data_IF_237282353406
#
_entry.id   IF_237282353406
#
_cell.length_a   1.000
_cell.length_b   1.000
_cell.length_c   1.000
_cell.angle_alpha   90.00
_cell.angle_beta   90.00
_cell.angle_gamma   90.00
#
_symmetry.space_group_name_H-M   'P 1'
#
loop_
_entity.id
_entity.type
_entity.pdbx_description
1 polymer ?
#
# COMPACT_ATOMS: atom_id res chain seq x y z
N UNK A 1 17.10 6.80 -9.49
CA UNK A 1 15.12 6.66 -8.55
C UNK A 1 15.29 7.24 -7.58
N UNK A 2 14.50 8.46 -7.47
CA UNK A 2 13.96 9.65 -6.38
C UNK A 2 13.60 8.99 -4.97
N UNK A 3 13.56 8.67 -3.63
CA UNK A 3 12.55 8.07 -2.96
C UNK A 3 11.54 9.46 -2.71
N UNK A 4 10.50 8.44 -2.31
CA UNK A 4 9.19 8.84 -2.87
C UNK A 4 8.44 9.62 -1.40
N UNK A 5 8.53 11.09 -1.23
CA UNK A 5 7.76 12.06 -0.49
C UNK A 5 6.88 11.77 -0.02
N UNK A 6 6.84 11.99 0.88
CA UNK A 6 5.36 11.86 2.26
C UNK A 6 3.78 12.41 1.40
N UNK A 7 4.00 13.22 0.66
CA UNK A 7 2.45 13.76 -0.09
C UNK A 7 2.19 12.76 -1.57
N UNK A 8 3.36 12.44 -2.02
CA UNK A 8 2.52 11.58 -3.03
C UNK A 8 2.79 9.79 -2.94
N UNK A 9 2.87 9.74 -1.76
CA UNK A 9 2.38 8.42 -0.96
C UNK A 9 1.37 8.41 -0.06
N UNK A 10 0.72 10.15 0.20
CA UNK A 10 -0.60 10.00 0.91
C UNK A 10 -1.80 9.96 -0.56
N UNK A 11 -1.57 10.83 -1.54
CA UNK A 11 -1.90 11.22 -2.88
C UNK A 11 -2.51 9.58 -3.27
N UNK A 12 -1.29 8.76 -3.16
CA UNK A 12 -1.49 7.13 -3.59
C UNK A 12 -2.63 6.49 -2.53
N UNK A 13 -2.62 6.74 -1.34
CA UNK A 13 -2.77 5.72 -0.75
C UNK A 13 -4.64 6.27 -0.63
N UNK A 14 -4.73 7.90 -0.94
CA UNK A 14 -6.31 8.19 -1.12
C UNK A 14 -6.99 7.49 -2.67
N UNK A 15 -5.88 7.77 -3.55
CA UNK A 15 -6.53 6.76 -4.64
C UNK A 15 -6.71 5.68 -4.33
N UNK A 16 -5.73 4.48 -3.53
CA UNK A 16 -6.20 3.41 -3.09
C UNK A 16 -7.74 2.77 -2.18
N UNK A 17 -7.83 4.39 -1.75
CA UNK A 17 -8.82 4.77 -1.49
C UNK A 17 -10.30 5.08 -1.66
N UNK A 18 -9.83 5.47 -2.45
CA UNK A 18 -11.00 5.67 -3.71
C UNK A 18 -11.75 4.56 -4.53
N UNK A 19 -10.49 4.06 -5.11
CA UNK A 19 -10.84 2.41 -5.66
C UNK A 19 -11.02 1.63 -5.14
N UNK A 20 -11.02 1.52 -3.48
CA UNK A 20 -11.69 0.31 -3.02
C UNK A 20 -12.86 0.59 -2.83
N UNK A 21 -13.62 1.80 -2.22
CA UNK A 21 -14.37 2.43 -2.00
C UNK A 21 -15.29 2.30 -3.25
N UNK A 22 -15.02 2.82 -3.87
CA UNK A 22 -15.47 2.73 -5.78
C UNK A 22 -16.04 1.02 -5.69
N UNK A 23 -15.36 -0.20 -5.28
CA UNK A 23 -15.12 -1.07 -5.78
C UNK A 23 -16.49 -1.99 -4.56
N UNK A 24 -16.11 -1.67 -3.65
CA UNK A 24 -17.21 -1.91 -2.82
C UNK A 24 -18.47 -1.64 -2.36
N UNK A 25 -18.72 0.18 -3.20
CA UNK A 25 -20.08 0.18 -3.36
C UNK A 25 -20.95 0.18 -4.72
N UNK A 26 -19.85 -0.47 -5.70
CA UNK A 26 -20.59 -1.15 -6.64
C UNK A 26 -21.12 -2.58 -6.36
N UNK A 27 -20.41 -3.32 -5.24
CA UNK A 27 -20.77 -4.34 -5.02
C UNK A 27 -22.02 -4.35 -3.99
N UNK A 28 -22.13 -3.18 -3.31
CA UNK A 28 -23.67 -2.65 -2.40
C UNK A 28 -24.42 -2.63 -3.50
N UNK A 29 -24.42 -2.10 -4.53
CA UNK A 29 -25.79 -1.97 -5.33
C UNK A 29 -25.92 -3.26 -6.15
N UNK A 30 -24.80 -4.14 -6.49
CA UNK A 30 -25.20 -5.58 -7.42
C UNK A 30 -25.94 -6.42 -6.61
N UNK A 31 -24.97 -6.64 -5.33
CA UNK A 31 -25.77 -8.11 -4.32
C UNK A 31 -26.15 -7.32 -3.44
N UNK A 32 -27.12 -6.17 -2.66
CA UNK A 32 -27.41 -5.58 -1.93
C UNK A 32 -26.49 -5.32 -0.60
N UNK A 33 -26.56 -4.17 0.03
CA UNK A 33 -26.11 -3.83 1.40
C UNK A 33 -25.93 -4.79 1.84
N UNK A 34 -25.00 -5.25 2.41
CA UNK A 34 -24.67 -5.98 4.18
C UNK A 34 -24.83 -7.41 3.35
N UNK A 35 -24.76 -7.98 2.07
CA UNK A 35 -24.63 -8.91 1.46
C UNK A 35 -23.43 -9.94 1.87
N UNK A 36 -23.10 -11.24 1.60
CA UNK A 36 -21.93 -11.66 2.03
C UNK A 36 -21.05 -11.55 1.00
N UNK A 37 -21.47 -11.33 -0.61
CA UNK A 37 -20.73 -10.59 -1.76
C UNK A 37 -19.86 -9.62 -0.69
N UNK A 38 -20.53 -8.07 -0.74
CA UNK A 38 -19.92 -7.40 -0.24
C UNK A 38 -18.65 -7.51 0.77
N UNK A 39 -18.96 -8.25 2.07
CA UNK A 39 -18.29 -8.43 2.78
C UNK A 39 -16.42 -8.69 2.37
N UNK A 40 -17.03 -10.14 1.32
CA UNK A 40 -15.83 -10.82 0.80
C UNK A 40 -15.17 -9.77 0.15
N UNK A 41 -15.94 -9.21 -0.87
CA UNK A 41 -15.14 -8.01 -1.71
C UNK A 41 -14.50 -7.15 -0.82
N UNK A 42 -15.00 -6.74 0.35
CA UNK A 42 -14.40 -5.49 1.09
C UNK A 42 -12.64 -6.35 1.81
N UNK A 43 -13.12 -7.53 2.53
CA UNK A 43 -11.75 -8.23 2.66
C UNK A 43 -11.04 -8.21 1.65
N UNK A 44 -11.47 -8.81 0.51
CA UNK A 44 -10.25 -9.08 -0.49
C UNK A 44 -9.73 -7.22 -0.85
N UNK A 45 -10.54 -6.30 -0.83
CA UNK A 45 -10.35 -5.21 -1.26
C UNK A 45 -8.55 -4.32 -0.07
N UNK A 46 -9.48 -4.95 1.22
CA UNK A 46 -8.39 -3.89 2.56
C UNK A 46 -7.11 -5.04 2.86
N UNK A 47 -7.37 -6.56 2.85
CA UNK A 47 -6.49 -7.44 3.25
C UNK A 47 -5.55 -7.99 2.24
N UNK A 48 -6.51 -8.30 0.97
CA UNK A 48 -5.87 -9.24 -0.14
C UNK A 48 -5.07 -8.54 -1.11
N UNK A 49 -5.77 -7.11 -1.04
CA UNK A 49 -4.92 -6.49 -2.57
C UNK A 49 -3.92 -5.79 -2.01
N UNK A 50 -3.63 -5.05 -0.82
CA UNK A 50 -2.27 -4.53 -0.37
C UNK A 50 -1.06 -5.06 0.00
N UNK A 51 -1.14 -6.65 0.41
CA UNK A 51 -0.38 -7.54 0.09
C UNK A 51 0.27 -8.08 -0.55
N UNK A 52 -1.05 -8.54 -1.34
CA UNK A 52 -0.34 -9.31 -2.83
C UNK A 52 0.14 -8.26 -4.06
N UNK A 53 -0.63 -7.04 -4.41
CA UNK A 53 -0.08 -5.95 -5.35
C UNK A 53 1.43 -5.95 -5.26
N UNK A 54 1.80 -5.38 -4.48
CA UNK A 54 3.75 -5.24 -3.75
C UNK A 54 4.54 -6.37 -4.43
N UNK A 55 3.70 -7.79 -4.19
CA UNK A 55 4.26 -9.06 -4.52
C UNK A 55 4.24 -9.16 -6.01
N UNK A 56 3.38 -8.31 -7.18
CA UNK A 56 3.33 -8.39 -8.42
C UNK A 56 4.30 -7.80 -9.34
N UNK A 57 4.26 -7.89 -10.52
CA UNK A 57 5.43 -7.16 -11.92
C UNK A 57 5.10 -5.83 -11.46
N UNK A 58 4.07 -4.83 -10.92
CA UNK A 58 3.88 -3.96 -10.61
C UNK A 58 4.64 -3.03 -9.52
N UNK A 59 4.78 -3.92 -8.21
CA UNK A 59 5.83 -3.29 -7.23
C UNK A 59 5.49 -2.46 -6.67
N UNK A 60 3.46 -2.62 -6.47
CA UNK A 60 3.02 -1.50 -5.82
C UNK A 60 1.48 -1.55 -5.98
N UNK A 61 0.72 -0.99 -5.24
CA UNK A 61 -0.64 -1.04 -5.93
C UNK A 61 -1.15 -0.14 -6.86
N UNK A 62 -2.40 -0.08 -7.09
CA UNK A 62 -3.20 0.76 -8.32
C UNK A 62 -3.01 2.13 -8.31
N UNK A 63 -2.68 2.72 -6.86
CA UNK A 63 -2.58 4.19 -5.97
C UNK A 63 -1.47 4.27 -6.37
N UNK A 64 -0.50 3.73 -6.17
CA UNK A 64 1.18 3.69 -6.49
C UNK A 64 1.47 4.01 -7.57
N UNK A 65 0.77 2.48 -8.75
CA UNK A 65 1.21 2.61 -9.97
C UNK A 65 0.57 4.00 -10.80
N UNK A 66 -0.45 4.52 -10.42
CA UNK A 66 -0.86 5.56 -11.05
C UNK A 66 -0.26 7.25 -10.95
N UNK A 67 0.52 6.83 -9.70
CA UNK A 67 1.95 8.00 -9.18
C UNK A 67 3.05 8.23 -10.11
N UNK A 68 3.13 6.78 -10.06
CA UNK A 68 4.43 6.47 -10.63
C UNK A 68 5.65 5.90 -9.51
N UNK A 69 4.80 5.28 -8.20
CA UNK A 69 5.49 4.54 -7.30
C UNK A 69 5.45 3.24 -7.71
N UNK A 70 6.75 2.80 -6.92
CA UNK A 70 7.18 0.99 -6.65
C UNK A 70 7.78 0.83 -5.54
N UNK A 71 7.54 -0.33 -4.87
CA UNK A 71 7.84 -0.26 -4.08
C UNK A 71 8.85 -1.64 -4.03
N UNK A 72 10.10 -1.39 -3.47
CA UNK A 72 11.48 -2.08 -3.66
C UNK A 72 12.44 -2.64 -2.68
N UNK A 73 13.25 -4.04 -2.58
CA UNK A 73 14.03 -3.81 -1.22
C UNK A 73 15.17 -2.52 -0.98
N UNK A 74 15.56 -2.05 -0.22
CA UNK A 74 16.21 -0.58 0.35
C UNK A 74 17.58 -1.33 -0.16
N UNK A 75 18.04 -2.41 0.01
CA UNK A 75 19.68 -2.36 -0.08
C UNK A 75 19.86 -3.49 -1.73
N UNK A 76 18.80 -3.57 -2.75
CA UNK A 76 19.11 -4.18 -4.02
C UNK A 76 17.91 -3.14 -4.81
N UNK A 77 17.45 -2.50 -4.63
CA UNK A 77 15.97 -2.23 -5.46
C UNK A 77 15.77 -3.04 -6.16
N UNK A 78 15.55 -4.61 -5.96
CA UNK A 78 14.71 -5.75 -6.64
C UNK A 78 13.34 -5.62 -5.65
N UNK A 79 12.59 -6.66 -6.89
CA UNK A 79 11.19 -7.08 -6.19
C UNK A 79 11.53 -7.23 -4.48
N UNK A 80 9.83 -7.04 -4.04
CA UNK A 80 10.17 -7.38 -2.34
C UNK A 80 10.25 -9.10 -2.67
N UNK A 81 10.20 -9.38 -1.63
CA UNK A 81 9.98 -11.25 -1.06
C UNK A 81 8.39 -11.42 -0.02
N UNK A 82 7.86 -12.35 -0.11
CA UNK A 82 6.85 -12.66 0.18
C UNK A 82 7.15 -12.65 1.77
N UNK A 83 8.29 -12.24 2.87
CA UNK A 83 8.26 -12.42 4.13
C UNK A 83 8.12 -11.14 4.57
N UNK A 84 8.96 -9.96 3.45
CA UNK A 84 9.03 -8.64 3.51
C UNK A 84 8.29 -7.56 3.35
N UNK A 85 6.59 -8.59 2.15
CA UNK A 85 5.49 -7.96 2.06
C UNK A 85 4.52 -8.52 3.54
N UNK A 86 4.36 -9.19 3.73
CA UNK A 86 3.80 -9.69 5.37
C UNK A 86 4.38 -8.80 6.54
N UNK A 87 5.76 -8.90 6.63
CA UNK A 87 6.26 -7.92 7.63
C UNK A 87 6.13 -6.87 7.37
N UNK A 88 5.68 -5.92 6.27
CA UNK A 88 5.02 -4.45 5.95
C UNK A 88 3.88 -4.33 6.25
N UNK A 89 3.09 -5.56 6.17
CA UNK A 89 1.90 -5.73 6.21
C UNK A 89 1.02 -5.71 7.45
N UNK A 90 1.64 -7.11 8.46
CA UNK A 90 1.73 -5.85 9.57
C UNK A 90 1.84 -5.48 10.51
N UNK A 91 2.79 -4.58 10.47
CA UNK A 91 3.63 -3.55 10.92
C UNK A 91 2.65 -2.89 10.28
N UNK A 92 2.22 -2.26 9.12
CA UNK A 92 1.45 -1.34 8.84
C UNK A 92 -0.12 -1.41 9.72
N UNK A 93 -0.76 -2.69 9.63
CA UNK A 93 -1.67 -2.88 10.44
C UNK A 93 -2.02 -2.30 11.78
N UNK A 94 -1.03 -3.16 12.60
CA UNK A 94 -0.65 -2.55 13.94
C UNK A 94 -0.74 -1.03 13.92
N UNK A 95 -0.73 -0.53 13.04
CA UNK A 95 -0.57 1.33 13.28
C UNK A 95 -1.60 1.92 12.17
N UNK A 96 -2.62 1.06 11.41
CA UNK A 96 -3.53 1.85 10.90
C UNK A 96 -4.05 2.98 11.23
N UNK A 97 -4.56 3.42 12.99
CA UNK A 97 -4.90 4.52 13.26
C UNK A 97 -4.09 5.53 13.42
N UNK A 98 -2.56 5.30 13.35
CA UNK A 98 -1.63 6.33 13.47
C UNK A 98 -1.12 6.92 11.94
N UNK A 99 -1.99 8.04 11.62
CA UNK A 99 -1.54 8.38 10.47
C UNK A 99 0.05 9.09 10.56
N UNK A 100 0.50 8.81 12.12
CA UNK A 100 2.13 9.67 11.94
C UNK A 100 3.02 8.49 11.29
N UNK A 101 2.84 7.43 10.85
CA UNK A 101 3.57 6.76 9.98
C UNK A 101 3.96 7.21 9.23
N UNK A 102 3.57 7.72 7.94
CA UNK A 102 4.01 8.91 7.12
C UNK A 102 4.15 9.02 7.24
N UNK A 103 4.35 10.55 8.63
CA UNK A 103 5.17 11.75 8.58
C UNK A 103 6.55 10.94 9.54
N UNK A 104 7.14 9.74 9.70
CA UNK A 104 8.30 8.99 9.60
C UNK A 104 9.24 9.01 8.72
N UNK A 105 8.54 9.30 7.19
CA UNK A 105 9.17 9.27 5.84
C UNK A 105 9.29 10.99 5.48
N UNK A 106 8.87 11.78 6.46
CA UNK A 106 9.25 13.20 6.38
C UNK A 106 10.69 13.46 6.61
N UNK A 107 10.91 12.66 8.03
CA UNK A 107 12.28 13.10 8.72
C UNK A 107 13.11 12.03 9.21
N UNK A 108 13.41 10.82 8.04
CA UNK A 108 13.99 9.94 8.11
C UNK A 108 14.94 10.21 6.40
N UNK A 109 16.32 10.08 6.31
CA UNK A 109 16.91 9.95 5.54
C UNK A 109 16.94 9.20 4.07
N UNK A 110 16.75 8.57 4.41
CA UNK A 110 15.62 7.59 2.95
C UNK A 110 14.11 7.72 2.82
N UNK A 111 13.46 9.13 3.57
CA UNK A 111 12.36 9.08 3.39
C UNK A 111 11.25 7.23 3.93
N UNK A 112 11.99 6.27 4.31
CA UNK A 112 11.14 5.46 4.30
C UNK A 112 10.18 5.54 5.99
N UNK A 113 8.98 4.78 6.15
CA UNK A 113 7.73 4.51 7.34
C UNK A 113 8.30 3.51 7.79
N UNK A 114 8.07 2.95 8.75
CA UNK A 114 8.06 2.59 10.31
C UNK A 114 8.00 0.99 9.72
N UNK A 115 7.63 0.77 8.74
CA UNK A 115 6.77 -0.77 8.41
C UNK A 115 7.99 -1.19 7.30
N UNK A 116 8.43 0.23 6.43
CA UNK A 116 9.56 -0.11 5.15
C UNK A 116 10.63 -0.21 6.03
N UNK A 117 11.13 0.49 6.98
CA UNK A 117 12.30 -0.06 7.81
C UNK A 117 12.46 -1.32 8.42
N UNK A 118 11.80 -1.81 9.04
CA UNK A 118 11.09 -3.36 9.18
C UNK A 118 11.30 -4.28 8.60
N UNK A 119 10.87 -3.91 7.40
CA UNK A 119 10.24 -4.77 6.32
C UNK A 119 11.43 -4.55 5.44
N UNK A 120 12.94 -4.07 5.54
CA UNK A 120 13.75 -3.90 4.77
C UNK A 120 13.12 -3.01 3.56
N UNK A 121 11.85 -2.58 2.87
CA UNK A 121 11.83 -2.20 1.51
C UNK A 121 11.93 -0.32 1.27
N UNK A 122 11.54 0.07 0.53
CA UNK A 122 11.50 1.64 0.06
C UNK A 122 10.90 1.64 -1.11
N UNK A 123 10.29 2.95 -1.06
CA UNK A 123 9.43 3.31 -1.98
C UNK A 123 10.14 4.67 -2.77
N UNK A 124 10.50 4.35 -4.16
CA UNK A 124 11.11 4.76 -4.98
C UNK A 124 9.93 5.32 -6.03
N UNK A 125 10.54 6.42 -7.41
CA UNK A 125 9.32 6.99 -7.94
C UNK A 125 9.54 5.91 -9.22
N UNK A 126 8.89 5.17 -9.76
CA UNK A 126 8.63 4.54 -11.23
C UNK A 126 9.07 5.69 -12.00
N UNK A 127 10.62 5.36 -12.63
CA UNK A 127 11.05 5.64 -13.94
C UNK A 127 10.64 4.96 -15.54
#
# INVERSE_FOLDING_TARGET
MEPAGFMLRACALVLDVIIAAAVILAAGFTFGDGSAGVIIIAILMLLVYPLLMPLTNWRGTLGKKIIGLQIVRDETYEKISVPQAIVRYLIAWVHVFSRLIYLTAAFTKKKQAVHDMAAKTIVLKAE
#
